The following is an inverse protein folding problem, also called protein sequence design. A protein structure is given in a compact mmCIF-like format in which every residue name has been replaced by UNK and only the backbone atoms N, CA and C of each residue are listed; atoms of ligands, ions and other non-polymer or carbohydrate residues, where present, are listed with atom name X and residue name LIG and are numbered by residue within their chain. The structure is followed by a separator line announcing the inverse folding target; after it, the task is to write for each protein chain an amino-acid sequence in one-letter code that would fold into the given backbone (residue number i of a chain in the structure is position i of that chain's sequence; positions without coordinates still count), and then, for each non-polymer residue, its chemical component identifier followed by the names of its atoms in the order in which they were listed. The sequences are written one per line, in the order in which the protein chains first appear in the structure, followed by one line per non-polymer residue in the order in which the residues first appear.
data_IF_561410123132
#
_entry.id   IF_561410123132
#
_cell.length_a   1.000
_cell.length_b   1.000
_cell.length_c   1.000
_cell.angle_alpha   90.00
_cell.angle_beta   90.00
_cell.angle_gamma   90.00
#
_symmetry.space_group_name_H-M   'P 1'
#
loop_
_entity.id
_entity.type
_entity.pdbx_description
1 polymer ?
#
# COMPACT_ATOMS: atom_id res chain seq x y z
N UNK A 1 7.98 -17.35 7.09
CA UNK A 1 6.93 -16.59 6.80
C UNK A 1 6.99 -14.86 6.81
N UNK A 2 6.78 -14.43 6.28
CA UNK A 2 6.35 -12.73 6.03
C UNK A 2 5.92 -12.48 7.44
N UNK A 3 6.98 -11.30 7.80
CA UNK A 3 6.22 -10.76 8.66
C UNK A 3 5.71 -9.36 8.15
N UNK A 4 4.82 -9.11 8.47
CA UNK A 4 3.83 -7.69 8.38
C UNK A 4 3.92 -6.69 9.59
N UNK A 5 4.02 -5.76 8.82
CA UNK A 5 3.95 -4.35 9.99
C UNK A 5 2.92 -3.24 9.19
N UNK A 6 2.68 -3.00 10.81
CA UNK A 6 0.80 -2.01 10.33
C UNK A 6 1.60 -0.90 10.14
N UNK A 7 1.10 -0.03 9.37
CA UNK A 7 1.65 1.32 9.10
C UNK A 7 0.55 1.89 9.56
N UNK A 8 1.00 3.65 10.15
CA UNK A 8 -0.33 4.15 10.17
C UNK A 8 0.09 5.50 9.71
N UNK A 9 -0.91 6.00 9.18
CA UNK A 9 -1.04 7.11 8.89
C UNK A 9 -2.14 8.22 8.77
N UNK A 10 -1.89 9.42 9.39
CA UNK A 10 -3.34 10.66 9.67
C UNK A 10 -3.47 10.91 8.33
N UNK A 11 -4.84 11.58 8.06
CA UNK A 11 -5.07 11.90 6.85
C UNK A 11 -6.65 12.52 7.16
N UNK A 12 -7.23 13.65 6.61
CA UNK A 12 -8.74 14.58 7.00
C UNK A 12 -9.46 13.03 6.92
N UNK A 13 -10.01 13.31 7.75
CA UNK A 13 -11.50 12.31 7.50
C UNK A 13 -12.58 12.48 6.91
N UNK A 14 -12.88 13.54 6.56
CA UNK A 14 -13.96 14.06 5.23
C UNK A 14 -12.95 13.43 4.08
N UNK A 15 -11.97 13.48 3.81
CA UNK A 15 -11.09 12.94 2.56
C UNK A 15 -11.20 11.49 3.02
N UNK A 16 -11.20 11.04 3.91
CA UNK A 16 -11.53 9.66 3.90
C UNK A 16 -12.43 8.71 3.19
N UNK A 17 -13.58 9.54 3.80
CA UNK A 17 -15.07 9.48 3.55
C UNK A 17 -15.31 9.48 2.02
N UNK A 18 -15.13 10.15 1.60
CA UNK A 18 -14.88 10.83 -0.01
C UNK A 18 -14.25 9.88 -1.13
N UNK A 19 -13.31 9.50 -0.26
CA UNK A 19 -12.42 8.33 -0.90
C UNK A 19 -13.09 7.16 -1.12
N UNK A 20 -13.60 6.90 -0.33
CA UNK A 20 -14.00 5.09 0.56
C UNK A 20 -15.79 5.42 -0.59
N UNK A 21 -16.02 6.41 -0.15
CA UNK A 21 -17.74 6.66 -1.10
C UNK A 21 -17.42 6.21 -2.67
N UNK A 22 -15.95 6.86 -3.21
CA UNK A 22 -16.14 6.99 -4.73
C UNK A 22 -15.01 5.41 -4.95
N UNK A 23 -14.56 4.95 -3.82
CA UNK A 23 -13.68 3.55 -4.35
C UNK A 23 -14.79 2.42 -4.30
N UNK A 24 -16.26 2.89 -3.13
CA UNK A 24 -17.10 1.46 -3.17
C UNK A 24 -17.83 1.52 -4.76
N UNK A 25 -18.23 2.56 -5.44
CA UNK A 25 -18.51 2.60 -6.48
C UNK A 25 -17.87 1.75 -7.96
N UNK A 26 -16.06 1.92 -7.86
CA UNK A 26 -15.34 0.54 -8.40
C UNK A 26 -14.93 -0.57 -7.97
N UNK A 27 -15.65 -1.38 -7.03
CA UNK A 27 -16.13 -2.27 -6.27
C UNK A 27 -14.45 -2.68 -5.79
N UNK A 28 -13.51 -1.46 -5.35
CA UNK A 28 -12.33 -1.55 -4.59
C UNK A 28 -12.13 -0.87 -3.08
N UNK A 29 -11.28 -1.17 -2.23
CA UNK A 29 -11.27 -0.20 -1.01
C UNK A 29 -10.10 0.44 -0.75
N UNK A 30 -10.12 1.16 0.05
CA UNK A 30 -9.12 2.12 0.45
C UNK A 30 -7.63 1.61 1.00
N UNK A 31 -8.05 -0.30 1.28
CA UNK A 31 -6.73 -0.96 1.66
C UNK A 31 -6.00 -1.42 0.62
N UNK A 32 -6.86 -1.91 -0.49
CA UNK A 32 -6.36 -2.19 -2.06
C UNK A 32 -5.16 -1.05 -2.61
N UNK A 33 -6.09 -0.25 -2.28
CA UNK A 33 -5.42 1.14 -3.44
C UNK A 33 -4.10 1.32 -2.73
N UNK A 34 -4.08 1.25 -1.25
CA UNK A 34 -2.63 1.70 -0.42
C UNK A 34 -1.79 0.69 -1.09
N UNK A 35 -2.25 -0.95 -0.88
CA UNK A 35 -1.24 -2.03 -1.21
C UNK A 35 -0.47 -1.66 -2.53
N UNK A 36 -1.55 -1.66 -3.81
CA UNK A 36 -0.91 -1.12 -4.96
C UNK A 36 -0.16 0.07 -4.70
N UNK A 37 -0.26 1.17 -4.23
CA UNK A 37 0.91 2.40 -3.83
C UNK A 37 2.24 1.85 -3.56
N UNK A 38 2.02 1.11 -2.01
CA UNK A 38 2.99 0.56 -1.93
C UNK A 38 4.04 -0.18 -2.33
N UNK A 39 3.45 -0.96 -3.50
CA UNK A 39 4.23 -2.15 -3.80
C UNK A 39 4.66 -1.12 -5.50
N UNK A 40 3.88 0.12 -5.99
CA UNK A 40 5.21 0.74 -6.82
C UNK A 40 5.92 1.67 -6.48
N UNK A 41 5.70 2.09 -5.06
CA UNK A 41 6.70 2.71 -4.06
C UNK A 41 7.93 1.91 -3.85
N UNK A 42 7.85 0.67 -3.79
CA UNK A 42 8.68 -0.14 -3.61
C UNK A 42 9.42 -0.77 -4.71
N UNK A 43 8.79 -0.99 -5.64
CA UNK A 43 9.69 -1.37 -7.23
C UNK A 43 10.01 0.28 -7.89
N UNK A 44 9.59 1.05 -7.31
CA UNK A 44 10.37 2.65 -8.38
C UNK A 44 11.89 2.85 -6.85
N UNK A 45 11.35 3.05 -5.74
CA UNK A 45 12.45 3.36 -4.99
C UNK A 45 13.43 2.32 -4.85
N UNK A 46 13.24 1.22 -4.50
CA UNK A 46 14.09 -0.19 -3.88
C UNK A 46 14.71 -0.42 -5.40
N UNK A 47 16.14 -0.53 -5.29
CA UNK A 47 16.71 -1.36 -6.20
C UNK A 47 16.75 -2.67 -6.23
N UNK A 48 17.05 -3.09 -7.95
CA UNK A 48 16.37 -4.66 -8.23
C UNK A 48 17.60 -5.83 -6.89
N UNK A 49 18.39 -5.17 -6.94
CA UNK A 49 19.73 -6.19 -5.86
C UNK A 49 19.09 -6.14 -4.24
N UNK A 50 18.42 -4.96 -4.09
CA UNK A 50 17.78 -5.20 -2.74
C UNK A 50 16.76 -5.88 -2.40
N UNK A 51 16.03 -5.74 -3.69
CA UNK A 51 14.93 -6.48 -3.81
C UNK A 51 14.92 -7.86 -3.55
N UNK A 52 16.13 -8.69 -4.21
CA UNK A 52 15.91 -9.43 -4.34
C UNK A 52 16.27 -10.30 -3.02
N UNK A 53 17.39 -9.49 -2.25
CA UNK A 53 17.50 -9.20 -1.14
C UNK A 53 16.49 -9.89 0.27
N UNK A 54 15.84 -9.11 -0.21
CA UNK A 54 14.70 -8.47 0.58
C UNK A 54 13.62 -9.84 0.36
N UNK A 55 13.48 -10.46 -0.27
CA UNK A 55 12.45 -11.82 -1.20
C UNK A 55 13.14 -12.61 -0.98
N UNK A 56 14.77 -13.12 -0.54
CA UNK A 56 15.15 -14.48 -0.26
C UNK A 56 14.80 -14.62 1.29
N UNK A 57 14.97 -13.01 1.77
CA UNK A 57 14.46 -12.93 3.65
C UNK A 57 12.79 -12.97 4.09
N UNK A 58 12.16 -13.05 2.87
CA UNK A 58 10.43 -13.40 3.36
C UNK A 58 10.11 -14.87 3.40
#
# INVERSE_FOLDING_TARGET
MVKQKEIKIKYPEARVRAINSNLAKKNTTIEVEIMESLNQIYKKHVKPEVREFIEELE
#
